data_IF_641578447728
#
_entry.id   IF_641578447728
#
_cell.length_a   1.000
_cell.length_b   1.000
_cell.length_c   1.000
_cell.angle_alpha   90.00
_cell.angle_beta   90.00
_cell.angle_gamma   90.00
#
_symmetry.space_group_name_H-M   'P 1'
#
loop_
_entity.id
_entity.type
_entity.pdbx_description
1 polymer ?
#
# COMPACT_ATOMS: atom_id res chain seq x y z
N UNK A 1 -11.39 50.80 47.42
CA UNK A 1 -11.07 50.78 45.51
C UNK A 1 -9.73 51.90 45.93
N UNK A 2 -8.65 52.06 45.35
CA UNK A 2 -8.25 53.49 45.44
C UNK A 2 -7.57 53.25 44.29
N UNK A 3 -8.18 54.42 43.72
CA UNK A 3 -8.37 55.07 42.43
C UNK A 3 -6.77 55.96 42.18
N UNK A 4 -5.87 55.33 41.43
CA UNK A 4 -4.54 55.81 41.04
C UNK A 4 -4.88 56.94 40.09
N UNK A 5 -4.92 58.05 40.37
CA UNK A 5 -5.22 59.69 40.07
C UNK A 5 -3.78 60.07 39.25
N UNK A 6 -3.55 60.75 37.84
CA UNK A 6 -2.58 61.21 37.52
C UNK A 6 -2.67 62.23 38.33
N UNK A 7 -1.44 62.94 38.58
CA UNK A 7 -0.95 64.02 39.19
C UNK A 7 -1.63 65.37 38.89
N UNK A 8 -2.80 65.21 37.77
CA UNK A 8 -3.82 66.55 37.68
C UNK A 8 -5.11 65.69 37.67
N UNK A 9 -5.91 65.38 38.08
CA UNK A 9 -6.80 64.72 38.29
C UNK A 9 -7.57 64.36 37.28
N UNK A 10 -7.75 64.29 36.65
CA UNK A 10 -8.34 64.03 34.98
C UNK A 10 -8.46 62.40 34.83
N UNK A 11 -9.54 61.70 34.77
CA UNK A 11 -9.23 60.05 34.53
C UNK A 11 -8.81 59.21 33.41
N UNK A 12 -7.90 58.41 33.75
CA UNK A 12 -6.57 58.17 32.84
C UNK A 12 -7.61 57.40 31.79
N UNK A 13 -7.83 57.72 30.59
CA UNK A 13 -8.65 57.55 28.82
C UNK A 13 -8.08 55.99 28.43
N UNK A 14 -6.80 55.65 29.01
CA UNK A 14 -6.29 54.38 28.46
C UNK A 14 -6.27 53.51 30.04
N UNK A 15 -6.55 52.37 29.88
CA UNK A 15 -6.31 50.55 31.01
C UNK A 15 -4.86 50.80 31.25
N UNK A 16 -4.50 50.99 32.51
CA UNK A 16 -3.06 50.17 32.63
C UNK A 16 -2.72 49.34 31.72
N UNK A 17 -1.08 49.37 31.45
CA UNK A 17 -0.96 47.91 31.15
C UNK A 17 -1.26 46.53 31.37
N UNK A 18 -1.15 46.34 33.15
CA UNK A 18 -1.73 45.31 33.78
C UNK A 18 -3.58 44.91 33.43
N UNK A 19 -4.29 45.68 33.36
CA UNK A 19 -5.74 45.96 32.77
C UNK A 19 -5.80 45.07 31.14
N UNK A 20 -5.34 45.79 30.13
CA UNK A 20 -4.77 45.34 28.86
C UNK A 20 -4.72 44.04 29.00
N UNK A 21 -3.63 43.97 29.64
CA UNK A 21 -2.94 42.26 29.66
C UNK A 21 -4.18 41.12 30.32
N UNK A 22 -4.84 41.46 31.12
CA UNK A 22 -5.69 41.04 31.66
C UNK A 22 -7.01 40.90 30.96
N UNK A 23 -7.29 42.15 30.75
CA UNK A 23 -8.57 41.95 29.56
C UNK A 23 -8.00 41.01 27.92
N UNK A 24 -7.14 41.10 27.53
CA UNK A 24 -6.69 40.14 26.78
C UNK A 24 -6.95 38.60 27.29
N UNK A 25 -6.45 37.88 28.04
CA UNK A 25 -6.43 36.81 28.86
C UNK A 25 -7.78 36.54 28.93
N UNK A 26 -8.47 37.33 29.53
CA UNK A 26 -10.28 37.01 29.86
C UNK A 26 -10.61 36.52 28.00
N UNK A 27 -10.40 37.63 27.36
CA UNK A 27 -10.79 37.49 25.63
C UNK A 27 -10.27 36.48 25.17
N UNK A 28 -9.30 35.63 25.52
CA UNK A 28 -8.25 34.82 25.03
C UNK A 28 -9.26 33.54 25.69
N UNK A 29 -9.51 33.48 26.99
CA UNK A 29 -10.09 32.16 27.46
C UNK A 29 -11.60 32.54 27.21
N UNK A 30 -12.61 33.20 26.57
CA UNK A 30 -13.90 33.97 26.17
C UNK A 30 -13.90 33.12 24.73
N UNK A 31 -12.37 33.27 24.03
CA UNK A 31 -12.70 32.54 22.51
C UNK A 31 -12.05 31.05 22.93
N UNK A 32 -11.21 30.37 23.54
CA UNK A 32 -11.11 29.04 23.53
C UNK A 32 -11.95 28.43 24.00
N UNK A 33 -13.18 28.91 25.32
CA UNK A 33 -14.18 28.35 25.71
C UNK A 33 -15.12 28.06 25.00
N UNK A 34 -15.25 29.10 23.50
CA UNK A 34 -16.31 29.31 22.75
C UNK A 34 -15.79 28.02 21.35
N UNK A 35 -14.59 27.88 21.26
CA UNK A 35 -13.90 27.10 20.28
C UNK A 35 -13.23 25.45 20.41
N UNK A 36 -13.06 25.54 21.91
CA UNK A 36 -13.10 24.08 22.44
C UNK A 36 -14.02 23.06 21.73
N UNK A 37 -15.17 23.01 21.86
CA UNK A 37 -15.69 22.51 21.00
C UNK A 37 -16.17 21.91 19.43
N UNK A 38 -15.95 23.04 18.81
CA UNK A 38 -15.36 22.92 17.69
C UNK A 38 -14.29 22.15 17.30
N UNK A 39 -12.86 22.54 17.84
CA UNK A 39 -11.93 22.05 17.57
C UNK A 39 -11.80 20.57 18.38
N UNK A 40 -12.49 19.84 19.03
CA UNK A 40 -12.66 18.59 19.60
C UNK A 40 -13.96 18.12 18.52
N UNK A 41 -14.67 18.65 17.87
CA UNK A 41 -15.43 18.27 17.07
C UNK A 41 -15.19 17.92 15.58
N UNK A 42 -13.70 18.71 14.92
CA UNK A 42 -12.71 18.89 14.04
C UNK A 42 -11.92 17.87 14.36
N UNK A 43 -11.37 17.40 15.65
CA UNK A 43 -10.17 15.97 15.63
C UNK A 43 -11.15 15.25 15.98
N UNK A 44 -12.07 14.56 16.63
CA UNK A 44 -13.34 13.71 16.08
C UNK A 44 -13.87 13.23 14.80
N UNK A 45 -14.03 14.45 14.00
CA UNK A 45 -14.28 14.31 12.11
C UNK A 45 -12.81 13.83 11.73
N UNK A 46 -12.06 14.06 12.00
CA UNK A 46 -10.61 13.30 11.47
C UNK A 46 -10.02 11.59 11.95
N UNK A 47 -10.64 11.93 13.12
CA UNK A 47 -10.45 10.10 14.08
C UNK A 47 -11.70 9.36 13.43
N UNK A 48 -12.64 9.97 13.00
CA UNK A 48 -13.85 9.06 12.36
C UNK A 48 -13.48 9.03 10.93
N UNK A 49 -12.94 9.95 10.23
CA UNK A 49 -12.80 9.91 8.92
C UNK A 49 -11.15 8.88 8.44
N UNK A 50 -10.61 9.29 9.62
CA UNK A 50 -9.59 7.83 9.33
C UNK A 50 -9.64 6.39 10.02
N UNK A 51 -10.57 6.46 11.03
CA UNK A 51 -10.64 5.67 11.41
C UNK A 51 -11.06 4.06 10.57
N UNK A 52 -11.87 4.33 9.71
CA UNK A 52 -12.44 3.49 8.63
C UNK A 52 -11.00 2.84 7.65
N UNK A 53 -10.06 3.68 7.46
CA UNK A 53 -9.14 3.50 6.74
C UNK A 53 -7.96 2.87 7.56
N UNK A 54 -8.05 3.24 9.12
CA UNK A 54 -6.78 2.74 9.59
C UNK A 54 -7.71 1.46 10.03
N UNK A 55 -8.49 0.79 9.96
CA UNK A 55 -8.98 -0.65 10.40
C UNK A 55 -8.92 -1.41 8.85
N UNK A 56 -8.66 -0.59 7.61
CA UNK A 56 -8.59 -1.79 6.43
C UNK A 56 -7.70 -2.60 6.40
N UNK A 57 -7.71 -3.56 6.43
CA UNK A 57 -6.86 -5.25 6.71
C UNK A 57 -6.46 -5.25 4.94
N UNK A 58 -5.41 -5.51 4.88
CA UNK A 58 -4.68 -6.00 3.46
C UNK A 58 -5.20 -7.61 3.29
N UNK A 59 -5.74 -7.82 2.22
CA UNK A 59 -6.15 -9.64 1.94
C UNK A 59 -5.67 -9.96 0.59
N UNK A 60 -5.36 -11.46 0.89
CA UNK A 60 -4.72 -11.77 -0.78
C UNK A 60 -5.36 -13.45 -0.25
N UNK A 61 -5.90 -13.81 -1.59
CA UNK A 61 -6.53 -14.95 -1.42
C UNK A 61 -5.54 -15.97 -1.25
N UNK A 62 -4.09 -15.58 -1.66
CA UNK A 62 -3.24 -17.09 -1.90
C UNK A 62 -3.45 -17.94 -2.69
N UNK A 63 -2.60 -19.01 -2.84
CA UNK A 63 -2.18 -19.63 -4.04
C UNK A 63 -3.12 -20.99 -3.56
N UNK A 64 -3.58 -21.97 -3.79
CA UNK A 64 -3.91 -22.86 -3.17
C UNK A 64 -3.47 -24.96 -3.46
N UNK A 65 -2.78 -24.46 -4.23
CA UNK A 65 -2.00 -25.49 -5.13
C UNK A 65 -0.85 -25.48 -5.14
N UNK A 66 -0.07 -26.47 -4.94
CA UNK A 66 1.33 -26.72 -5.14
C UNK A 66 2.03 -26.47 -6.67
N UNK A 67 3.38 -26.13 -6.86
CA UNK A 67 3.45 -26.18 -8.12
C UNK A 67 3.34 -27.74 -9.24
N UNK A 68 3.61 -28.57 -8.31
CA UNK A 68 3.29 -29.87 -9.39
C UNK A 68 1.95 -29.98 -9.52
N UNK A 69 1.25 -29.48 -8.54
CA UNK A 69 -0.45 -29.61 -9.00
C UNK A 69 -0.55 -28.84 -10.04
N UNK A 70 -0.33 -27.49 -10.39
CA UNK A 70 -0.39 -26.15 -11.29
C UNK A 70 0.20 -27.32 -12.78
N UNK A 71 1.02 -27.76 -12.95
CA UNK A 71 1.69 -28.57 -14.04
C UNK A 71 0.65 -29.22 -14.55
N UNK A 72 -0.02 -30.04 -13.83
CA UNK A 72 -1.06 -31.01 -14.18
C UNK A 72 -2.48 -30.27 -14.40
N UNK A 73 -2.91 -28.89 -14.00
CA UNK A 73 -3.94 -28.58 -13.93
C UNK A 73 -4.13 -28.05 -15.33
N UNK A 74 -5.78 -28.57 -15.36
CA UNK A 74 -6.47 -28.35 -16.68
C UNK A 74 -7.61 -27.16 -16.21
N UNK A 75 -7.74 -26.61 -15.41
CA UNK A 75 -8.81 -25.94 -14.66
C UNK A 75 -8.94 -24.85 -15.72
N UNK A 76 -7.88 -24.41 -16.91
CA UNK A 76 -7.55 -23.27 -17.73
C UNK A 76 -8.21 -24.01 -19.17
N UNK A 77 -8.90 -23.23 -20.38
CA UNK A 77 -8.47 -23.19 -21.63
C UNK A 77 -8.02 -22.43 -22.02
N UNK A 78 -7.11 -22.71 -22.55
CA UNK A 78 -6.49 -21.88 -23.89
C UNK A 78 -5.72 -22.75 -25.37
N UNK A 79 -5.23 -21.73 -25.86
CA UNK A 79 -4.40 -22.27 -27.15
C UNK A 79 -2.90 -22.54 -26.75
N UNK A 80 -2.88 -23.80 -27.54
CA UNK A 80 -1.22 -24.53 -27.20
C UNK A 80 -0.64 -24.58 -28.52
N UNK A 81 0.81 -24.90 -28.21
CA UNK A 81 1.59 -24.59 -29.84
C UNK A 81 1.34 -26.23 -30.23
N UNK A 82 1.66 -26.12 -31.46
CA UNK A 82 1.44 -27.90 -32.29
C UNK A 82 2.13 -28.78 -31.82
N UNK A 83 3.92 -28.33 -31.61
CA UNK A 83 4.89 -29.40 -30.72
C UNK A 83 4.18 -29.68 -29.46
N UNK A 84 4.59 -31.25 -29.56
CA UNK A 84 3.94 -31.82 -28.46
C UNK A 84 4.79 -31.01 -27.08
N UNK A 85 6.02 -30.93 -27.33
CA UNK A 85 7.37 -30.67 -25.96
C UNK A 85 7.29 -29.20 -25.63
N UNK A 86 6.94 -28.38 -27.07
CA UNK A 86 7.16 -26.96 -26.39
C UNK A 86 5.36 -26.75 -26.23
N UNK A 87 4.69 -27.28 -25.93
CA UNK A 87 2.98 -27.27 -25.44
C UNK A 87 2.60 -27.82 -24.22
N UNK A 88 3.98 -28.26 -23.58
CA UNK A 88 4.05 -29.23 -22.60
C UNK A 88 4.45 -27.86 -21.42
N UNK A 89 5.55 -27.66 -22.25
CA UNK A 89 6.48 -26.45 -21.25
C UNK A 89 5.25 -25.54 -21.15
N UNK A 90 4.87 -25.09 -22.07
CA UNK A 90 4.08 -23.42 -22.57
C UNK A 90 2.57 -23.52 -21.20
N UNK A 91 2.41 -24.93 -21.60
CA UNK A 91 1.34 -24.71 -20.58
C UNK A 91 1.53 -24.88 -19.34
N UNK A 92 3.12 -25.25 -18.71
CA UNK A 92 3.21 -25.61 -17.55
C UNK A 92 3.40 -23.66 -17.21
N UNK A 93 4.13 -22.97 -17.93
CA UNK A 93 4.88 -21.66 -17.72
C UNK A 93 2.76 -20.63 -17.67
N UNK A 94 2.21 -21.33 -18.59
CA UNK A 94 0.89 -20.42 -18.31
C UNK A 94 -0.13 -21.10 -17.40
N UNK A 95 0.16 -22.28 -16.78
CA UNK A 95 -0.88 -22.30 -15.60
C UNK A 95 0.04 -21.78 -14.16
N UNK A 96 0.99 -21.62 -14.11
CA UNK A 96 1.93 -21.10 -13.18
C UNK A 96 1.28 -19.32 -12.97
N UNK A 97 1.51 -18.63 -14.53
CA UNK A 97 1.21 -17.23 -14.78
C UNK A 97 -0.36 -17.22 -14.46
N UNK A 98 -1.30 -17.68 -14.81
CA UNK A 98 -2.78 -17.73 -14.05
C UNK A 98 -2.85 -18.04 -13.09
N UNK A 99 -2.32 -18.80 -12.44
CA UNK A 99 -2.73 -18.53 -10.87
C UNK A 99 -1.99 -17.99 -9.97
N UNK A 100 -1.25 -17.66 -10.44
CA UNK A 100 -0.36 -16.43 -9.49
C UNK A 100 -1.15 -14.44 -9.77
N UNK A 101 -2.32 -14.98 -11.26
CA UNK A 101 -2.66 -13.98 -11.40
C UNK A 101 -4.04 -13.86 -10.80
N UNK A 102 -4.83 -15.03 -10.79
CA UNK A 102 -5.79 -15.58 -10.00
C UNK A 102 -6.01 -14.89 -8.14
N UNK A 103 -4.94 -15.31 -7.51
CA UNK A 103 -4.11 -15.45 -6.37
C UNK A 103 -4.53 -13.57 -6.63
N UNK A 104 -4.22 -12.71 -7.06
CA UNK A 104 -4.31 -11.00 -7.01
C UNK A 104 -6.20 -10.80 -7.80
N UNK A 105 -6.70 -11.55 -7.70
CA UNK A 105 -8.96 -11.67 -8.39
C UNK A 105 -7.99 -10.60 -9.57
N UNK A 106 -7.35 -11.38 -10.46
CA UNK A 106 -7.42 -11.20 -11.90
C UNK A 106 -6.42 -9.47 -12.26
N UNK A 107 -6.57 -8.52 -11.17
CA UNK A 107 -6.25 -7.38 -11.40
C UNK A 107 -4.90 -6.87 -10.21
N UNK A 108 -4.06 -7.66 -10.43
CA UNK A 108 -2.38 -7.43 -10.16
C UNK A 108 -2.48 -5.84 -9.66
N UNK A 109 -2.52 -5.24 -10.56
CA UNK A 109 -2.55 -3.81 -10.62
C UNK A 109 -3.07 -2.88 -9.27
N UNK A 110 -4.93 -3.11 -9.57
CA UNK A 110 -5.25 -2.33 -8.40
C UNK A 110 -4.79 -3.14 -7.02
N UNK A 111 -4.87 -4.26 -6.94
CA UNK A 111 -4.12 -4.87 -5.80
C UNK A 111 -3.26 -3.75 -5.12
N UNK A 112 -2.07 -3.54 -5.87
CA UNK A 112 -1.19 -2.90 -5.75
C UNK A 112 -1.18 -1.53 -5.31
N UNK A 113 -2.33 -0.91 -5.86
CA UNK A 113 -3.12 0.41 -5.54
C UNK A 113 -3.56 0.77 -4.08
N UNK A 114 -4.50 -0.35 -4.47
CA UNK A 114 -5.50 -0.96 -2.59
C UNK A 114 -4.43 -0.52 -1.80
N UNK A 115 -2.93 -1.52 -1.95
CA UNK A 115 -2.13 -1.65 -0.93
C UNK A 115 -1.58 -0.95 -0.26
N UNK A 116 -1.17 0.13 -1.48
CA UNK A 116 -0.07 1.07 -1.46
C UNK A 116 -1.13 2.16 -1.13
N UNK A 117 -2.37 2.20 -1.45
CA UNK A 117 -3.44 3.56 -0.11
C UNK A 117 -3.35 3.44 1.07
N UNK A 118 -3.09 1.68 1.25
CA UNK A 118 -3.98 1.27 2.79
C UNK A 118 -2.40 1.68 3.55
N UNK A 119 -1.52 1.06 2.80
CA UNK A 119 -0.08 1.73 3.63
C UNK A 119 0.47 2.78 3.57
N UNK A 120 0.19 4.15 2.94
CA UNK A 120 0.23 5.47 2.80
C UNK A 120 -0.50 5.81 4.55
N UNK A 121 -1.87 5.46 4.75
CA UNK A 121 -2.46 5.77 5.74
C UNK A 121 -2.01 4.83 7.30
N UNK A 122 -1.63 3.49 6.76
CA UNK A 122 -1.17 2.54 8.02
C UNK A 122 0.23 3.40 8.97
N UNK A 123 -0.17 3.18 10.07
CA UNK A 123 0.82 3.86 11.23
C UNK A 123 1.21 3.20 12.35
N UNK A 124 2.54 3.22 12.97
CA UNK A 124 2.52 2.27 14.05
C UNK A 124 2.53 0.72 13.75
N UNK A 125 2.54 -0.11 15.02
CA UNK A 125 2.12 -0.78 14.82
C UNK A 125 1.23 -2.21 13.93
N UNK A 126 -0.28 -1.26 13.36
CA UNK A 126 -0.58 -1.74 11.84
C UNK A 126 -0.35 -1.43 10.87
N UNK A 127 0.95 -0.40 10.88
CA UNK A 127 1.89 -0.58 9.86
C UNK A 127 2.81 -1.66 9.82
N UNK A 128 3.11 -2.40 10.53
CA UNK A 128 4.52 -3.42 11.21
C UNK A 128 3.27 -4.49 10.63
N UNK A 129 2.47 -4.97 11.24
CA UNK A 129 1.49 -5.72 10.64
C UNK A 129 1.01 -5.84 9.24
N UNK A 130 0.61 -4.81 8.49
CA UNK A 130 0.51 -4.78 7.18
C UNK A 130 2.50 -5.38 6.63
N UNK A 131 3.35 -4.70 6.83
CA UNK A 131 4.52 -5.00 6.14
C UNK A 131 5.01 -6.39 6.45
N UNK A 132 4.40 -7.31 7.79
CA UNK A 132 4.68 -8.32 8.12
C UNK A 132 3.64 -9.36 7.15
N UNK A 133 2.51 -8.90 6.74
CA UNK A 133 1.37 -9.53 5.74
C UNK A 133 1.75 -9.47 4.12
N UNK A 134 2.96 -8.26 3.91
CA UNK A 134 3.58 -8.08 2.28
C UNK A 134 4.65 -9.16 2.43
N UNK A 135 5.40 -9.21 3.52
CA UNK A 135 6.62 -10.42 3.16
C UNK A 135 6.06 -12.05 3.99
N UNK A 136 4.91 -12.45 4.39
CA UNK A 136 3.94 -13.13 4.05
C UNK A 136 3.59 -13.89 2.45
N UNK A 137 3.09 -12.74 1.96
CA UNK A 137 2.95 -12.65 0.48
C UNK A 137 4.29 -13.05 -0.34
N UNK A 138 5.11 -12.06 -0.39
CA UNK A 138 6.88 -12.68 -1.15
C UNK A 138 6.83 -13.96 -0.81
N UNK A 139 6.97 -14.19 0.88
CA UNK A 139 7.62 -15.46 0.79
C UNK A 139 6.49 -16.94 0.18
N UNK A 140 5.45 -16.79 0.26
CA UNK A 140 4.64 -17.61 -0.60
C UNK A 140 4.60 -17.79 -1.75
N UNK A 141 5.11 -16.86 -2.24
CA UNK A 141 4.99 -16.45 -4.05
C UNK A 141 6.67 -17.32 -4.44
N UNK A 142 7.63 -16.64 -3.58
CA UNK A 142 8.52 -17.65 -3.94
C UNK A 142 9.09 -18.51 -4.55
N UNK A 143 7.96 -19.96 -3.69
CA UNK A 143 8.46 -21.18 -4.68
C UNK A 143 7.74 -20.87 -6.40
N UNK A 144 6.84 -20.22 -6.53
CA UNK A 144 6.07 -20.18 -7.83
C UNK A 144 7.06 -19.44 -8.63
N UNK A 145 7.73 -18.18 -8.35
CA UNK A 145 8.42 -17.39 -9.38
C UNK A 145 10.10 -18.23 -9.30
N UNK A 146 10.45 -18.62 -8.87
CA UNK A 146 11.25 -19.92 -9.38
C UNK A 146 10.78 -21.10 -10.10
N UNK A 147 9.79 -21.25 -10.28
CA UNK A 147 9.48 -22.39 -10.64
C UNK A 147 9.11 -21.77 -12.18
N UNK A 148 8.51 -20.63 -12.44
CA UNK A 148 8.85 -19.94 -13.84
C UNK A 148 10.22 -19.49 -14.15
N UNK A 149 10.97 -19.01 -13.30
CA UNK A 149 12.42 -19.18 -13.86
C UNK A 149 12.95 -20.00 -14.36
N UNK A 150 13.11 -21.44 -13.81
CA UNK A 150 13.41 -23.10 -14.13
C UNK A 150 12.76 -23.30 -15.35
N UNK A 151 11.07 -23.01 -15.46
CA UNK A 151 10.17 -23.54 -16.92
C UNK A 151 10.66 -22.70 -17.77
N UNK A 152 10.91 -21.33 -17.43
CA UNK A 152 10.52 -20.22 -18.64
C UNK A 152 12.25 -20.36 -19.32
N UNK A 153 13.40 -20.38 -18.94
CA UNK A 153 14.45 -21.09 -18.70
C UNK A 153 14.77 -22.03 -19.37
N UNK A 154 14.01 -23.27 -19.28
CA UNK A 154 14.08 -24.57 -19.99
C UNK A 154 13.35 -24.20 -21.98
N UNK A 155 11.89 -23.55 -21.58
CA UNK A 155 11.47 -23.14 -22.60
C UNK A 155 12.23 -22.28 -23.91
N UNK A 156 13.54 -21.59 -23.35
CA UNK A 156 13.89 -20.61 -24.41
C UNK A 156 15.36 -21.48 -24.86
N UNK A 157 15.67 -22.52 -23.38
CA UNK A 157 16.56 -23.00 -24.55
C UNK A 157 16.41 -24.30 -25.44
N UNK A 158 15.20 -24.83 -25.63
CA UNK A 158 14.75 -25.85 -26.64
C UNK A 158 13.91 -25.05 -27.39
N UNK A 159 13.33 -24.04 -26.95
CA UNK A 159 12.52 -23.75 -28.19
C UNK A 159 12.55 -21.54 -28.39
N UNK A 160 13.71 -21.50 -28.47
CA UNK A 160 14.06 -20.16 -28.71
C UNK A 160 13.93 -19.55 -29.84
N UNK A 161 12.51 -19.46 -30.40
CA UNK A 161 11.80 -19.18 -31.67
C UNK A 161 10.98 -17.73 -31.38
N UNK A 162 11.17 -16.57 -31.85
CA UNK A 162 10.63 -15.44 -32.20
C UNK A 162 9.28 -15.55 -32.61
N UNK A 163 8.71 -16.47 -32.37
CA UNK A 163 6.75 -17.14 -32.66
C UNK A 163 6.09 -16.64 -31.54
N UNK A 164 4.82 -16.57 -32.07
CA UNK A 164 4.05 -16.15 -30.92
C UNK A 164 3.78 -16.71 -29.62
N UNK A 165 4.04 -17.86 -29.50
CA UNK A 165 4.43 -18.49 -28.32
C UNK A 165 5.95 -18.30 -27.23
N UNK A 166 6.80 -17.76 -28.48
CA UNK A 166 7.85 -17.01 -27.42
C UNK A 166 7.62 -15.35 -26.63
N UNK A 167 7.24 -15.07 -27.82
CA UNK A 167 6.81 -13.48 -26.88
C UNK A 167 5.52 -13.74 -25.68
N UNK A 168 4.91 -14.61 -26.05
CA UNK A 168 3.37 -14.89 -24.70
C UNK A 168 4.47 -15.32 -23.33
N UNK A 169 5.29 -16.62 -23.77
CA UNK A 169 6.14 -17.17 -22.58
C UNK A 169 6.89 -16.27 -21.23
N UNK A 170 7.61 -15.31 -22.80
CA UNK A 170 8.05 -14.01 -21.73
C UNK A 170 7.88 -12.94 -21.72
N UNK A 171 6.74 -12.46 -21.93
CA UNK A 171 5.74 -11.80 -21.75
C UNK A 171 5.17 -12.06 -19.96
N UNK A 172 4.55 -13.34 -20.21
CA UNK A 172 4.63 -13.88 -18.38
C UNK A 172 5.13 -14.53 -17.23
N UNK A 173 6.46 -14.58 -17.80
CA UNK A 173 7.42 -14.27 -16.94
C UNK A 173 7.73 -13.33 -16.69
N UNK A 174 8.19 -12.14 -17.34
CA UNK A 174 8.75 -10.85 -16.89
C UNK A 174 7.19 -10.55 -16.01
N UNK A 175 6.25 -10.86 -16.44
CA UNK A 175 4.86 -10.05 -15.38
C UNK A 175 4.79 -10.58 -14.26
N UNK A 176 5.32 -12.07 -14.14
CA UNK A 176 4.78 -12.37 -12.79
C UNK A 176 6.39 -12.44 -11.72
N UNK A 177 7.83 -11.56 -12.38
CA UNK A 177 9.06 -11.38 -12.04
C UNK A 177 8.62 -9.91 -11.69
N UNK A 178 7.89 -9.19 -12.21
CA UNK A 178 7.76 -7.69 -11.96
C UNK A 178 6.12 -7.43 -10.67
N UNK A 179 5.58 -8.70 -10.35
CA UNK A 179 5.01 -8.37 -9.04
C UNK A 179 5.88 -8.72 -8.11
N UNK A 180 6.28 -9.95 -8.18
CA UNK A 180 7.32 -10.05 -7.22
C UNK A 180 8.78 -9.16 -6.51
N UNK A 181 9.24 -8.10 -7.83
CA UNK A 181 9.84 -7.30 -7.41
C UNK A 181 9.21 -5.71 -6.93
N UNK A 182 7.89 -5.87 -7.50
CA UNK A 182 7.25 -4.53 -6.82
C UNK A 182 7.28 -4.56 -5.32
N UNK A 183 6.60 -5.72 -4.82
CA UNK A 183 6.78 -6.47 -3.44
C UNK A 183 7.96 -6.05 -2.98
N UNK A 184 8.97 -6.78 -3.26
CA UNK A 184 10.23 -6.29 -2.91
C UNK A 184 10.71 -4.91 -2.51
N UNK A 185 10.60 -4.11 -3.64
CA UNK A 185 10.59 -2.36 -3.63
C UNK A 185 9.67 -1.73 -2.53
N UNK A 186 8.84 -2.47 -2.58
CA UNK A 186 8.05 -1.89 -1.37
C UNK A 186 8.79 -1.95 0.45
N UNK A 187 8.81 -3.35 0.53
CA UNK A 187 9.77 -4.17 1.11
C UNK A 187 10.88 -3.14 1.61
N UNK A 188 11.86 -3.00 1.18
CA UNK A 188 13.51 -2.35 0.87
C UNK A 188 13.14 -1.30 1.35
N UNK A 189 12.34 -0.30 0.96
CA UNK A 189 11.60 0.89 1.05
C UNK A 189 11.14 1.11 2.80
N UNK A 190 10.83 0.10 3.04
CA UNK A 190 10.29 0.30 4.14
C UNK A 190 11.46 -0.06 5.55
N UNK A 191 12.48 -1.28 5.02
CA UNK A 191 13.43 -1.22 5.89
C UNK A 191 14.87 0.34 5.75
N UNK A 192 14.92 0.95 4.45
CA UNK A 192 15.09 1.72 4.27
C UNK A 192 14.84 3.18 4.67
N UNK A 193 13.44 3.01 5.13
CA UNK A 193 12.75 4.41 5.51
C UNK A 193 11.98 5.23 4.69
N UNK A 194 12.32 4.88 3.47
CA UNK A 194 11.90 5.66 2.30
C UNK A 194 10.20 5.18 2.06
N UNK A 195 9.66 4.24 2.38
CA UNK A 195 7.97 3.28 1.41
C UNK A 195 7.33 4.62 1.82
N UNK A 196 7.37 5.89 2.54
CA UNK A 196 6.19 6.85 2.09
C UNK A 196 6.69 7.49 0.77
N UNK A 197 8.20 7.99 0.56
CA UNK A 197 8.21 8.44 -0.77
C UNK A 197 8.05 7.34 -2.19
N UNK A 198 8.62 6.16 -2.11
CA UNK A 198 7.80 5.49 -3.10
C UNK A 198 6.87 5.33 -3.18
N UNK A 199 6.13 4.75 -2.33
CA UNK A 199 4.63 4.95 -2.48
C UNK A 199 3.59 6.27 -3.11
N UNK A 200 4.21 7.54 -2.72
CA UNK A 200 3.93 9.18 -3.14
C UNK A 200 4.22 9.24 -4.72
N UNK A 201 5.21 8.31 -5.66
CA UNK A 201 5.42 8.35 -6.76
C UNK A 201 4.95 7.18 -7.50
N UNK A 202 4.74 6.32 -6.53
CA UNK A 202 3.83 5.03 -8.05
C UNK A 202 2.11 5.15 -7.96
N UNK A 203 1.94 6.42 -7.07
CA UNK A 203 0.49 6.92 -7.17
C UNK A 203 -0.26 7.95 -8.40
#
# INVERSE_FOLDING_TARGET
>A
MVFAKKKNGRPRDHGTAKECREATRLRKAAWEAKNVDARCAKRRARAAGNSCFLARSLSWFGINCTVNEMFQDTCFTYPLPADVRQAALFQQIKNLYLHIIHAFDDAPADWFSNTSQVLLRSRGAILQDHILFLQSVLRELQPYCRAMDITYDTFCILFAKEDIWGRDATHMAESTHALASNLRTLLDAWDNGTLKQVLLLGS
#
